data_IF_691772443004
#
_entry.id   IF_691772443004
#
_cell.length_a   1.000
_cell.length_b   1.000
_cell.length_c   1.000
_cell.angle_alpha   90.00
_cell.angle_beta   90.00
_cell.angle_gamma   90.00
#
_symmetry.space_group_name_H-M   'P 1'
#
loop_
_entity.id
_entity.type
_entity.pdbx_description
1 polymer ?
#
# COMPACT_ATOMS: atom_id res chain seq x y z
N UNK A 1 -17.30 -3.46 -4.06
CA UNK A 1 -17.28 -4.50 -3.11
C UNK A 1 -16.15 -4.42 -2.14
N UNK A 2 -16.04 -3.81 -0.84
CA UNK A 2 -14.66 -3.92 0.08
C UNK A 2 -14.36 -4.95 0.68
N UNK A 3 -13.57 -5.72 0.63
CA UNK A 3 -12.52 -6.84 1.58
C UNK A 3 -11.29 -6.33 2.63
N UNK A 4 -11.74 -6.78 3.92
CA UNK A 4 -10.94 -5.93 4.58
C UNK A 4 -10.05 -7.72 4.90
N UNK A 5 -8.47 -7.47 4.99
CA UNK A 5 -7.81 -8.61 5.65
C UNK A 5 -6.69 -7.97 7.16
N UNK A 6 -7.08 -8.40 8.22
CA UNK A 6 -6.19 -8.38 9.04
C UNK A 6 -4.74 -9.44 9.54
N UNK A 7 -4.01 -8.59 9.20
CA UNK A 7 -2.78 -9.39 9.70
C UNK A 7 -2.53 -9.51 11.30
N UNK A 8 -2.59 -10.50 11.84
CA UNK A 8 -2.51 -11.05 13.74
C UNK A 8 -1.65 -11.29 14.21
N UNK A 9 -0.42 -11.05 13.26
CA UNK A 9 0.79 -11.52 14.23
C UNK A 9 1.20 -12.77 14.06
N UNK A 10 0.67 -13.57 13.61
CA UNK A 10 0.53 -15.26 13.35
C UNK A 10 1.10 -15.92 12.20
N UNK A 11 2.42 -15.93 12.85
CA UNK A 11 3.46 -16.74 12.18
C UNK A 11 4.15 -16.59 10.34
N UNK A 12 5.06 -15.74 10.87
CA UNK A 12 5.71 -16.31 9.34
C UNK A 12 6.47 -17.04 9.13
N UNK A 13 5.41 -18.07 9.52
CA UNK A 13 6.06 -19.43 9.66
C UNK A 13 5.34 -19.93 8.08
N UNK A 14 6.35 -21.06 7.76
CA UNK A 14 6.37 -21.02 6.38
C UNK A 14 4.66 -21.79 5.79
N UNK A 15 4.08 -21.92 6.38
CA UNK A 15 2.98 -22.92 6.86
C UNK A 15 1.48 -22.59 6.00
N UNK A 16 1.62 -20.47 5.94
CA UNK A 16 0.27 -19.76 6.35
C UNK A 16 0.51 -18.56 4.60
N UNK A 17 0.70 -19.02 3.48
CA UNK A 17 1.01 -18.02 2.24
C UNK A 17 -0.29 -17.15 2.27
N UNK A 18 -0.73 -16.72 3.32
CA UNK A 18 -1.63 -15.55 3.32
C UNK A 18 -1.68 -14.76 1.91
N UNK A 19 -0.51 -14.11 1.35
CA UNK A 19 -0.61 -13.63 0.33
C UNK A 19 -1.01 -14.14 -0.92
N UNK A 20 -0.66 -15.44 -1.40
CA UNK A 20 -1.60 -16.21 -2.00
C UNK A 20 -2.91 -16.54 -2.24
N UNK A 21 -3.33 -16.62 -0.91
CA UNK A 21 -5.36 -16.95 -0.70
C UNK A 21 -5.83 -15.61 -1.10
N UNK A 22 -4.66 -14.63 -0.78
CA UNK A 22 -5.67 -13.17 -1.08
C UNK A 22 -5.47 -13.16 -2.52
N UNK A 23 -4.32 -13.30 -3.10
CA UNK A 23 -4.25 -13.40 -4.53
C UNK A 23 -5.34 -14.16 -5.28
N UNK A 24 -5.47 -15.06 -4.97
CA UNK A 24 -6.28 -16.19 -5.48
C UNK A 24 -8.21 -15.93 -5.20
N UNK A 25 -8.10 -15.08 -4.19
CA UNK A 25 -9.44 -14.20 -4.16
C UNK A 25 -9.68 -13.13 -4.82
N UNK A 26 -8.68 -12.58 -5.04
CA UNK A 26 -8.49 -11.01 -5.89
C UNK A 26 -8.80 -11.49 -6.96
N UNK A 27 -8.04 -12.66 -8.06
CA UNK A 27 -8.53 -13.06 -9.08
C UNK A 27 -9.62 -13.79 -9.41
N UNK A 28 -10.35 -14.26 -8.32
CA UNK A 28 -11.32 -14.71 -8.99
C UNK A 28 -12.99 -14.00 -8.74
N UNK A 29 -12.39 -12.65 -8.15
CA UNK A 29 -13.17 -11.42 -8.01
C UNK A 29 -12.98 -10.13 -9.60
N UNK A 30 -11.79 -10.39 -9.62
CA UNK A 30 -11.48 -9.75 -11.05
C UNK A 30 -11.99 -10.77 -12.46
N UNK A 31 -12.36 -12.02 -12.59
CA UNK A 31 -12.91 -13.16 -13.61
C UNK A 31 -14.31 -12.82 -13.31
N UNK A 32 -15.07 -12.33 -12.36
CA UNK A 32 -16.36 -12.00 -11.86
C UNK A 32 -17.06 -11.19 -11.97
N UNK A 33 -15.89 -10.25 -12.32
CA UNK A 33 -16.35 -8.50 -12.70
C UNK A 33 -14.77 -7.79 -13.70
N UNK A 34 -14.93 -8.93 -14.84
CA UNK A 34 -14.27 -7.93 -15.60
C UNK A 34 -14.28 -6.16 -16.04
N UNK A 35 -13.27 -5.97 -16.00
CA UNK A 35 -13.48 -4.47 -16.27
C UNK A 35 -13.33 -3.52 -15.15
N UNK A 36 -13.93 -3.66 -14.21
CA UNK A 36 -13.87 -3.53 -13.28
C UNK A 36 -12.27 -2.59 -12.41
N UNK A 37 -12.56 -1.81 -12.12
CA UNK A 37 -10.73 -1.13 -11.38
C UNK A 37 -11.01 -1.62 -9.66
N UNK A 38 -9.62 -2.16 -9.78
CA UNK A 38 -9.21 -3.15 -7.80
C UNK A 38 -8.49 -1.77 -7.53
N UNK A 39 -8.74 -1.03 -6.43
CA UNK A 39 -7.64 -0.59 -5.14
C UNK A 39 -7.37 -1.60 -4.46
N UNK A 40 -5.68 -2.09 -4.50
CA UNK A 40 -5.29 -2.55 -3.34
C UNK A 40 -4.36 -1.96 -2.23
N UNK A 41 -4.82 -1.78 -1.60
CA UNK A 41 -4.04 -0.57 -0.26
C UNK A 41 -3.42 -1.81 1.20
N UNK A 42 -2.22 -1.54 1.16
CA UNK A 42 -1.42 -2.26 2.13
C UNK A 42 -0.92 -1.43 3.19
N UNK A 43 -0.79 -1.73 4.47
CA UNK A 43 0.27 -0.76 5.42
C UNK A 43 1.33 -1.78 6.21
N UNK A 44 2.38 -1.69 6.41
CA UNK A 44 3.46 -2.47 7.38
C UNK A 44 3.72 -3.65 6.50
N UNK A 45 3.85 -4.79 6.89
CA UNK A 45 4.05 -5.94 6.56
C UNK A 45 2.81 -6.25 5.02
N UNK A 46 1.33 -5.50 5.70
CA UNK A 46 0.28 -5.83 4.63
C UNK A 46 0.77 -4.77 3.52
N UNK A 47 1.63 -4.00 3.37
CA UNK A 47 2.02 -3.29 1.82
C UNK A 47 2.99 -4.22 1.03
N UNK A 48 3.86 -5.03 2.13
CA UNK A 48 4.78 -5.82 0.81
C UNK A 48 3.83 -7.25 0.66
N UNK A 49 3.05 -7.66 1.63
CA UNK A 49 2.20 -8.01 0.69
C UNK A 49 1.06 -8.28 -0.54
N UNK A 50 0.37 -6.69 -0.23
CA UNK A 50 0.02 -6.32 -1.49
C UNK A 50 0.60 -6.03 -2.86
N UNK A 51 1.88 -5.95 -2.69
CA UNK A 51 2.76 -6.03 -3.55
C UNK A 51 3.35 -7.35 -4.62
N UNK A 52 3.37 -8.25 -3.47
CA UNK A 52 2.92 -9.94 -3.88
C UNK A 52 2.11 -10.19 -4.38
N UNK A 53 0.75 -9.82 -3.69
CA UNK A 53 -0.29 -10.46 -4.72
C UNK A 53 -0.73 -9.77 -6.26
N UNK A 54 -0.28 -8.80 -6.19
CA UNK A 54 0.03 -7.65 -7.22
C UNK A 54 0.85 -8.66 -8.39
N UNK A 55 1.70 -8.91 -8.33
CA UNK A 55 2.76 -9.88 -8.50
C UNK A 55 2.17 -11.07 -9.16
N UNK A 56 1.21 -11.82 -8.42
CA UNK A 56 0.74 -13.02 -8.95
C UNK A 56 -0.65 -13.04 -9.50
N UNK A 57 -1.55 -11.77 -9.95
CA UNK A 57 -2.31 -11.20 -10.61
C UNK A 57 -1.85 -11.72 -12.11
N UNK A 58 -3.14 -11.72 -12.92
CA UNK A 58 -2.84 -11.77 -14.48
C UNK A 58 -2.83 -10.24 -15.13
N UNK A 59 -2.29 -9.59 -15.85
CA UNK A 59 -1.72 -8.61 -16.90
C UNK A 59 -3.01 -8.28 -17.44
N UNK A 60 -3.59 -8.92 -18.06
CA UNK A 60 -4.76 -8.80 -18.44
C UNK A 60 -5.75 -8.70 -18.25
N UNK A 61 -6.23 -8.71 -16.64
CA UNK A 61 -6.94 -8.51 -15.91
C UNK A 61 -7.48 -7.14 -16.05
N UNK A 62 -8.40 -6.33 -15.63
CA UNK A 62 -8.77 -5.16 -14.88
C UNK A 62 -8.22 -4.83 -14.58
N UNK A 63 -8.01 -3.19 -14.71
CA UNK A 63 -6.80 -2.56 -14.54
C UNK A 63 -6.91 -2.32 -12.43
N UNK A 64 -5.49 -2.26 -12.30
CA UNK A 64 -5.24 -2.18 -10.35
C UNK A 64 -4.45 -1.13 -10.18
N UNK A 65 -4.87 -0.50 -9.42
CA UNK A 65 -3.95 0.39 -8.21
C UNK A 65 -3.53 0.40 -7.21
N UNK A 66 -2.05 -0.13 -6.67
CA UNK A 66 -1.62 -0.20 -5.91
C UNK A 66 -1.44 1.04 -4.97
N UNK A 67 -1.71 0.39 -3.55
CA UNK A 67 -1.40 2.05 -2.49
C UNK A 67 -0.24 0.98 -1.57
N UNK A 68 0.41 1.52 -0.72
CA UNK A 68 1.20 0.76 -0.18
C UNK A 68 2.02 1.99 0.96
N UNK A 69 1.27 1.76 2.35
CA UNK A 69 1.63 2.76 3.18
C UNK A 69 2.81 2.44 4.42
N UNK A 70 4.01 3.20 4.31
CA UNK A 70 5.15 2.49 5.42
C UNK A 70 5.23 1.14 5.47
N UNK A 71 5.25 0.42 4.04
CA UNK A 71 5.32 -1.25 4.10
C UNK A 71 6.60 -1.07 4.86
N UNK A 72 6.80 -2.51 5.08
CA UNK A 72 7.71 -3.32 6.21
C UNK A 72 7.70 -4.96 5.17
N UNK A 73 9.37 -4.85 4.66
CA UNK A 73 9.88 -5.88 5.02
C UNK A 73 11.26 -6.41 4.87
N UNK A 74 11.87 -7.22 4.86
CA UNK A 74 13.30 -7.77 5.13
C UNK A 74 14.30 -7.08 3.71
N UNK A 75 13.37 -7.19 2.65
CA UNK A 75 13.80 -6.93 1.25
C UNK A 75 12.73 -5.57 0.28
N UNK A 76 13.09 -4.50 0.41
CA UNK A 76 12.16 -3.95 -0.45
C UNK A 76 12.23 -4.22 -1.82
N UNK A 77 10.99 -4.23 -2.13
CA UNK A 77 10.74 -4.54 -3.17
C UNK A 77 10.15 -3.17 -4.23
N UNK A 78 11.12 -2.63 -5.06
CA UNK A 78 11.26 -1.58 -5.81
C UNK A 78 10.44 -1.38 -7.23
N UNK A 79 10.42 -2.92 -7.54
CA UNK A 79 9.79 -2.98 -8.81
C UNK A 79 8.49 -2.89 -9.24
N UNK A 80 7.82 -2.62 -10.05
CA UNK A 80 6.16 -2.32 -9.86
C UNK A 80 6.29 -3.58 -10.22
N UNK A 81 4.78 -4.28 -9.64
CA UNK A 81 4.29 -5.18 -10.40
C UNK A 81 3.36 -4.97 -11.68
N UNK A 82 3.87 -6.02 -12.91
CA UNK A 82 3.31 -5.64 -13.99
C UNK A 82 1.63 -5.30 -14.22
N UNK A 83 0.76 -6.37 -13.55
CA UNK A 83 -0.39 -5.91 -13.09
C UNK A 83 -1.15 -4.38 -12.80
N UNK A 84 0.12 -3.72 -12.19
CA UNK A 84 -0.41 -2.52 -11.47
C UNK A 84 -0.06 -0.84 -12.66
N UNK A 85 -0.94 -0.66 -13.06
CA UNK A 85 -0.86 0.09 -13.31
C UNK A 85 -0.57 1.41 -13.17
N UNK A 86 -1.14 1.73 -12.02
CA UNK A 86 -0.37 3.16 -10.94
C UNK A 86 -0.14 2.29 -9.26
N UNK A 87 0.87 2.63 -8.93
CA UNK A 87 1.57 2.62 -7.75
C UNK A 87 1.97 4.20 -6.62
N UNK A 88 1.15 4.15 -5.76
CA UNK A 88 1.33 5.26 -5.16
C UNK A 88 2.33 4.39 -3.72
N UNK A 89 2.93 5.21 -3.31
CA UNK A 89 3.79 4.87 -1.91
C UNK A 89 3.88 5.86 -1.23
N UNK A 90 3.45 5.48 0.45
CA UNK A 90 3.89 6.68 1.40
C UNK A 90 4.43 6.15 1.97
N UNK A 91 5.48 7.04 3.27
CA UNK A 91 6.27 6.22 4.05
C UNK A 91 7.14 7.03 4.66
N UNK A 92 7.15 7.13 5.94
CA UNK A 92 7.76 7.68 7.27
C UNK A 92 9.29 7.95 6.78
N UNK A 93 10.18 8.94 6.02
CA UNK A 93 11.52 9.01 5.66
C UNK A 93 12.17 9.06 7.20
N UNK A 94 11.83 9.82 8.26
CA UNK A 94 12.75 10.08 9.54
C UNK A 94 11.94 9.57 10.63
N UNK A 95 12.05 10.57 11.81
CA UNK A 95 11.31 10.16 13.27
C UNK A 95 11.22 8.72 13.30
N UNK A 96 10.63 8.68 14.43
CA UNK A 96 9.72 7.35 15.02
C UNK A 96 10.04 7.39 16.78
N UNK A 97 9.07 7.52 17.58
CA UNK A 97 9.11 6.97 19.07
C UNK A 97 9.82 5.36 18.95
N UNK A 98 9.83 5.12 20.32
CA UNK A 98 10.16 3.58 20.66
C UNK A 98 9.51 2.57 19.62
N UNK A 99 7.88 3.28 19.45
CA UNK A 99 7.29 2.36 19.02
C UNK A 99 7.23 2.10 17.42
N UNK A 100 7.99 3.06 16.96
CA UNK A 100 8.26 2.58 15.09
C UNK A 100 9.52 1.95 15.41
N UNK A 101 10.66 1.35 16.44
CA UNK A 101 11.21 0.61 16.28
C UNK A 101 11.10 -1.06 15.84
N UNK A 102 10.18 -1.55 15.73
CA UNK A 102 10.02 -2.82 15.31
C UNK A 102 9.85 -2.64 14.23
N UNK A 103 9.08 -1.33 13.24
CA UNK A 103 8.86 -1.23 12.04
C UNK A 103 10.45 -0.95 11.05
N UNK A 104 11.31 -0.44 11.94
CA UNK A 104 12.26 -0.35 11.01
C UNK A 104 13.36 -1.24 11.16
N UNK A 105 13.34 -2.36 12.46
CA UNK A 105 14.19 -3.92 12.54
C UNK A 105 13.51 -4.80 11.76
N UNK A 106 12.30 -4.07 11.10
CA UNK A 106 11.89 -5.33 10.26
C UNK A 106 11.77 -4.90 8.41
N UNK A 107 12.42 -4.07 8.69
CA UNK A 107 12.76 -3.50 7.51
C UNK A 107 11.76 -2.93 6.87
N UNK A 108 11.70 -1.16 7.33
CA UNK A 108 10.48 -0.07 6.58
C UNK A 108 11.27 -0.08 5.56
N UNK A 109 10.22 0.26 4.27
CA UNK A 109 10.79 1.00 2.97
C UNK A 109 10.45 2.30 2.81
N UNK A 110 11.38 3.04 2.71
CA UNK A 110 11.65 4.20 2.00
C UNK A 110 10.87 4.31 0.29
N UNK A 111 11.51 5.13 -0.14
CA UNK A 111 11.37 5.64 -2.06
C UNK A 111 11.66 4.17 -2.73
N UNK A 112 10.01 4.15 -3.62
CA UNK A 112 10.12 2.77 -4.25
C UNK A 112 10.17 3.19 -5.74
N UNK A 113 11.27 3.01 -6.36
CA UNK A 113 11.46 3.47 -7.86
C UNK A 113 10.65 3.21 -8.75
N UNK A 114 9.84 1.93 -8.53
CA UNK A 114 8.66 1.76 -9.02
C UNK A 114 7.22 2.59 -9.20
N UNK A 115 7.10 3.37 -8.21
CA UNK A 115 5.90 3.81 -7.74
C UNK A 115 6.06 5.35 -8.97
N UNK A 116 4.79 5.55 -9.14
CA UNK A 116 4.57 6.67 -9.88
C UNK A 116 4.63 7.94 -8.93
N UNK A 117 3.82 7.43 -7.38
CA UNK A 117 4.20 8.97 -6.07
C UNK A 117 4.59 8.59 -5.21
N UNK A 118 5.62 8.93 -5.09
CA UNK A 118 6.44 8.62 -3.70
C UNK A 118 6.30 9.66 -2.36
N UNK A 119 5.35 9.55 -1.62
CA UNK A 119 4.71 10.42 -0.23
C UNK A 119 5.71 10.34 0.71
N UNK A 120 6.79 11.36 1.43
CA UNK A 120 7.80 11.36 1.91
C UNK A 120 7.12 11.88 3.43
N UNK A 121 6.59 11.40 4.52
CA UNK A 121 6.47 12.08 5.69
C UNK A 121 7.71 11.76 6.67
N UNK A 122 7.48 13.08 7.30
CA UNK A 122 8.51 13.14 8.92
C UNK A 122 8.04 12.69 9.87
N UNK A 123 8.09 11.87 10.86
CA UNK A 123 8.03 11.63 12.02
C UNK A 123 7.86 12.33 12.92
N UNK A 124 8.76 13.40 12.76
CA UNK A 124 8.65 14.76 13.24
C UNK A 124 7.83 15.74 13.29
N UNK A 125 6.88 15.70 12.12
CA UNK A 125 6.14 16.41 11.79
C UNK A 125 4.54 15.91 12.28
N UNK A 126 3.47 17.01 12.15
CA UNK A 126 1.75 16.67 13.07
C UNK A 126 1.33 16.58 11.88
N UNK A 127 0.31 15.43 11.91
CA UNK A 127 -1.21 15.33 10.98
C UNK A 127 -2.09 16.97 11.45
N UNK A 128 -2.95 16.76 10.87
CA UNK A 128 -4.12 17.77 10.60
C UNK A 128 -5.14 17.98 12.27
N UNK A 129 -4.81 17.02 13.07
CA UNK A 129 -5.29 17.01 14.48
C UNK A 129 -4.27 17.26 15.48
N UNK A 130 -2.66 17.49 15.10
CA UNK A 130 -1.94 17.97 15.85
C UNK A 130 -0.57 16.62 16.41
N UNK A 131 -1.21 15.48 15.88
CA UNK A 131 -0.34 14.17 16.47
C UNK A 131 0.42 13.82 15.48
N UNK A 132 1.92 13.54 15.79
CA UNK A 132 3.33 12.98 14.83
C UNK A 132 2.49 12.16 14.04
N UNK A 133 2.67 12.04 12.92
CA UNK A 133 3.31 11.02 12.18
C UNK A 133 4.00 10.03 12.72
N UNK A 134 3.28 8.25 12.07
CA UNK A 134 3.61 7.29 13.11
C UNK A 134 3.06 6.13 12.25
N UNK A 135 4.14 5.08 12.29
CA UNK A 135 3.79 3.51 11.56
C UNK A 135 2.34 3.24 12.21
N UNK A 136 1.70 3.69 13.31
CA UNK A 136 0.63 2.56 13.91
C UNK A 136 -0.46 3.50 13.43
N UNK A 137 -0.20 4.65 12.84
CA UNK A 137 -1.36 5.06 12.35
C UNK A 137 -1.07 5.70 11.00
N UNK A 138 -1.68 4.72 10.27
CA UNK A 138 -1.58 5.39 8.73
C UNK A 138 -2.40 5.92 7.85
N UNK A 139 -3.57 5.87 8.57
CA UNK A 139 -4.28 6.58 8.09
C UNK A 139 -4.45 8.30 7.54
N UNK A 140 -3.56 9.44 8.20
CA UNK A 140 -2.91 10.49 8.08
C UNK A 140 -2.08 10.57 6.82
N UNK A 141 -1.01 9.34 6.79
CA UNK A 141 -0.45 9.27 5.12
C UNK A 141 -1.36 8.78 4.16
N UNK A 142 -2.54 8.40 4.57
CA UNK A 142 -3.70 7.80 3.12
C UNK A 142 -4.09 9.20 2.52
N UNK A 143 -4.68 9.94 3.75
CA UNK A 143 -5.83 11.08 3.47
C UNK A 143 -5.03 12.30 3.32
N UNK A 144 -3.74 12.40 3.99
CA UNK A 144 -3.27 14.04 4.23
C UNK A 144 -2.36 14.10 2.81
N UNK A 145 -1.76 15.64 2.35
CA UNK A 145 -0.55 15.59 2.01
C UNK A 145 0.65 15.40 2.36
N UNK A 146 1.79 15.40 2.07
CA UNK A 146 3.23 15.65 2.92
C UNK A 146 3.54 17.04 2.86
N UNK A 147 2.74 17.80 2.26
CA UNK A 147 3.09 19.38 1.76
C UNK A 147 1.93 20.09 1.13
N UNK A 148 1.76 21.46 1.18
CA UNK A 148 0.75 22.32 0.89
C UNK A 148 0.43 22.04 -0.42
N UNK A 149 1.16 21.90 -1.77
CA UNK A 149 1.05 21.78 -3.05
C UNK A 149 0.80 20.02 -3.51
N UNK A 150 1.02 18.86 -2.62
CA UNK A 150 0.99 17.82 -2.76
C UNK A 150 -0.26 17.83 -2.84
N UNK A 151 -0.93 16.78 -3.61
CA UNK A 151 -2.30 15.95 -3.47
C UNK A 151 -2.17 14.68 -2.59
N UNK A 152 -2.84 14.17 -1.65
CA UNK A 152 -2.70 13.09 -0.82
C UNK A 152 -2.79 11.63 -1.34
N UNK A 153 -2.52 10.26 -0.83
CA UNK A 153 -2.37 9.20 -1.72
C UNK A 153 -3.57 8.81 -1.84
N UNK A 154 -4.78 9.34 -1.52
CA UNK A 154 -6.48 9.11 -1.36
C UNK A 154 -6.31 10.05 -2.72
N UNK A 155 -6.40 10.94 -2.41
CA UNK A 155 -6.72 12.10 -3.84
C UNK A 155 -6.46 11.65 -5.16
N UNK A 156 -5.26 11.14 -5.46
CA UNK A 156 -4.39 10.49 -6.86
C UNK A 156 -4.78 9.39 -6.97
N UNK A 157 -5.51 8.10 -6.12
CA UNK A 157 -5.91 6.62 -5.92
C UNK A 157 -7.46 7.14 -6.67
N UNK A 158 -8.51 7.88 -5.91
CA UNK A 158 -9.52 8.64 -6.27
C UNK A 158 -9.62 8.84 -7.90
N UNK A 159 -8.80 9.78 -7.89
CA UNK A 159 -8.58 10.59 -9.37
C UNK A 159 -8.19 9.29 -10.56
N UNK A 160 -7.44 8.59 -9.86
CA UNK A 160 -7.26 7.08 -10.71
C UNK A 160 -8.34 6.09 -11.23
N UNK A 161 -9.01 5.92 -10.00
CA UNK A 161 -10.50 5.00 -10.18
C UNK A 161 -11.18 5.92 -11.13
N UNK A 162 -11.60 7.13 -10.79
CA UNK A 162 -12.85 7.64 -11.81
C UNK A 162 -12.05 7.98 -13.41
N UNK A 163 -10.70 7.61 -13.62
CA UNK A 163 -10.60 7.79 -15.09
C UNK A 163 -10.82 6.10 -15.70
N UNK A 164 -10.55 5.22 -14.80
CA UNK A 164 -10.85 3.71 -14.99
C UNK A 164 -12.32 3.41 -14.43
N UNK A 165 -13.32 3.53 -14.40
CA UNK A 165 -13.94 3.19 -14.06
C UNK A 165 -15.14 3.20 -15.46
N UNK A 166 -15.58 2.03 -15.53
CA UNK A 166 -16.72 1.72 -17.17
C UNK A 166 -17.92 2.81 -16.95
N UNK A 167 -17.85 3.49 -18.06
CA UNK A 167 -19.29 4.46 -18.45
C UNK A 167 -20.65 3.38 -18.20
#
# INVERSE_FOLDING_TARGET
ATAYYHWDGGGCGVFFDRCGKIAVELEELRRRYPGLPVVLIGHSYGGSCAVEVARRQSVQAAPLCLLTIDAVARRQKSVRPACAEWWGNAYLRDGGGFMDAVPRIGGRWGHCAGADANLAFSGYSRDRKGRLYSHRRPAPMLYEPPGEEACSLFQAAASWLERNLPD
#
